data_IF_603751517814
#
_entry.id   IF_603751517814
#
_cell.length_a   1.000
_cell.length_b   1.000
_cell.length_c   1.000
_cell.angle_alpha   90.00
_cell.angle_beta   90.00
_cell.angle_gamma   90.00
#
_symmetry.space_group_name_H-M   'P 1'
#
loop_
_entity.id
_entity.type
_entity.pdbx_description
1 polymer ?
#
# COMPACT_ATOMS: atom_id res chain seq x y z
N UNK A 1 12.63 -6.08 -11.82
CA UNK A 1 13.86 -7.36 -11.33
C UNK A 1 14.79 -7.54 -10.52
N UNK A 2 15.44 -6.46 -9.80
CA UNK A 2 16.27 -6.62 -8.98
C UNK A 2 15.71 -7.12 -7.60
N UNK A 3 14.20 -6.22 -6.92
CA UNK A 3 13.75 -6.93 -5.91
C UNK A 3 13.74 -7.98 -6.06
N UNK A 4 12.87 -8.69 -7.17
CA UNK A 4 12.22 -10.08 -7.37
C UNK A 4 13.48 -11.36 -7.10
N UNK A 5 14.23 -10.67 -7.81
CA UNK A 5 15.85 -11.24 -7.44
C UNK A 5 16.04 -11.74 -6.35
N UNK A 6 16.71 -10.89 -5.14
CA UNK A 6 16.53 -10.33 -3.63
C UNK A 6 15.48 -10.99 -3.17
N UNK A 7 14.69 -11.50 -3.25
CA UNK A 7 13.40 -12.13 -2.71
C UNK A 7 13.29 -13.60 -2.93
N UNK A 8 13.70 -14.09 -3.95
CA UNK A 8 13.82 -14.68 -3.96
C UNK A 8 15.65 -15.55 -3.75
N UNK A 9 16.31 -15.02 -3.57
CA UNK A 9 17.63 -15.86 -3.27
C UNK A 9 17.46 -15.63 -1.61
N UNK A 10 16.81 -14.40 -0.77
CA UNK A 10 16.61 -14.77 0.43
C UNK A 10 15.41 -15.82 0.51
N UNK A 11 14.61 -16.39 0.29
CA UNK A 11 13.89 -17.68 0.01
C UNK A 11 14.38 -19.13 -0.08
N UNK A 12 15.85 -18.99 -1.40
CA UNK A 12 16.49 -19.94 -1.57
C UNK A 12 17.09 -20.17 -0.29
N UNK A 13 17.34 -19.38 0.28
CA UNK A 13 18.85 -19.87 1.28
C UNK A 13 18.51 -19.62 2.96
N UNK A 14 16.90 -19.34 3.18
CA UNK A 14 15.81 -19.03 4.24
C UNK A 14 16.60 -17.76 4.67
N UNK A 15 16.66 -17.01 4.53
CA UNK A 15 17.38 -15.61 5.17
C UNK A 15 16.82 -14.43 5.12
N UNK A 16 16.82 -13.85 6.23
CA UNK A 16 15.72 -12.20 6.11
C UNK A 16 16.13 -11.23 5.31
N UNK A 17 17.28 -11.21 5.00
CA UNK A 17 18.06 -10.13 3.91
C UNK A 17 18.90 -10.50 3.07
N UNK A 18 19.61 -10.36 1.92
CA UNK A 18 20.98 -9.71 1.46
C UNK A 18 21.57 -9.18 2.14
N UNK A 19 22.94 -8.57 1.15
CA UNK A 19 24.28 -7.97 2.35
C UNK A 19 24.49 -6.62 1.00
N UNK A 20 24.29 -5.69 1.19
CA UNK A 20 24.76 -4.45 0.57
C UNK A 20 26.13 -4.57 0.72
N UNK A 21 27.33 -3.90 -0.59
CA UNK A 21 28.45 -3.73 0.34
C UNK A 21 28.63 -2.49 -0.31
N UNK A 22 28.58 -1.28 0.57
CA UNK A 22 28.77 -0.20 0.47
C UNK A 22 30.38 0.23 1.14
N UNK A 23 30.91 -0.85 1.30
CA UNK A 23 32.63 -0.69 1.74
C UNK A 23 33.64 0.14 0.64
N UNK A 24 33.11 0.14 -0.20
CA UNK A 24 33.70 0.70 -1.32
C UNK A 24 33.40 2.44 -1.85
N UNK A 25 32.64 2.25 -1.79
CA UNK A 25 32.14 3.96 -2.01
C UNK A 25 33.07 4.70 -0.78
N UNK A 26 33.44 5.54 -1.82
CA UNK A 26 34.15 7.15 -1.49
C UNK A 26 33.01 7.92 -0.79
N UNK A 27 33.57 8.35 0.27
CA UNK A 27 32.91 9.91 0.88
C UNK A 27 31.20 9.36 0.95
N UNK A 28 31.07 7.86 1.52
CA UNK A 28 29.94 7.39 2.15
C UNK A 28 28.44 8.24 2.55
N UNK A 29 29.22 9.20 3.82
CA UNK A 29 28.90 9.70 4.88
C UNK A 29 28.38 10.86 4.47
N UNK A 30 28.90 11.87 3.63
CA UNK A 30 29.09 12.80 2.77
C UNK A 30 27.71 13.01 1.40
N UNK A 31 27.49 11.83 0.54
CA UNK A 31 27.27 11.31 -0.11
C UNK A 31 25.29 10.71 -0.18
N UNK A 32 25.69 9.98 1.02
CA UNK A 32 24.28 9.84 1.88
C UNK A 32 24.57 9.72 3.18
N UNK A 33 24.01 10.93 4.04
CA UNK A 33 24.19 11.59 4.97
C UNK A 33 23.36 10.64 6.00
N UNK A 34 21.79 10.44 5.26
CA UNK A 34 20.67 9.78 6.36
C UNK A 34 21.42 8.32 6.21
N UNK A 35 21.56 7.60 4.96
CA UNK A 35 21.76 6.42 4.99
C UNK A 35 23.06 6.24 6.39
N UNK A 36 23.81 6.83 6.02
CA UNK A 36 24.80 6.75 7.03
C UNK A 36 24.17 6.78 8.40
N UNK A 37 23.64 8.04 8.77
CA UNK A 37 23.14 8.31 10.24
C UNK A 37 22.30 7.25 10.59
N UNK A 38 21.53 6.47 9.81
CA UNK A 38 20.77 5.34 10.63
C UNK A 38 21.44 4.01 10.44
N UNK A 39 21.98 4.08 9.74
CA UNK A 39 23.40 3.22 10.00
C UNK A 39 23.96 2.73 11.23
N UNK A 40 24.14 3.90 11.41
CA UNK A 40 24.96 4.25 13.05
C UNK A 40 24.68 4.07 14.05
N UNK A 41 23.28 4.60 13.96
CA UNK A 41 22.04 4.75 14.95
C UNK A 41 21.45 2.48 15.04
N UNK A 42 22.00 2.33 14.21
CA UNK A 42 21.42 1.19 14.10
C UNK A 42 22.53 0.10 14.60
N UNK A 43 23.86 0.11 15.09
CA UNK A 43 25.33 -0.28 15.27
C UNK A 43 26.09 -1.02 13.94
N UNK A 44 25.66 -0.11 12.96
CA UNK A 44 26.26 -0.61 11.44
C UNK A 44 27.17 0.25 11.48
N UNK A 45 28.24 0.16 11.22
CA UNK A 45 29.30 1.27 9.90
C UNK A 45 29.36 0.62 8.61
N UNK A 46 28.94 1.40 7.79
CA UNK A 46 28.89 0.94 6.11
C UNK A 46 29.73 0.85 5.46
N UNK A 47 30.98 1.76 6.09
CA UNK A 47 32.51 2.22 5.55
C UNK A 47 33.15 0.96 6.02
N UNK A 48 33.10 -0.01 6.79
CA UNK A 48 33.73 -1.10 7.04
C UNK A 48 32.72 -2.56 7.61
N UNK A 49 30.99 -2.57 7.49
CA UNK A 49 30.32 -3.28 7.29
C UNK A 49 29.48 -3.64 6.50
N UNK A 50 28.89 -5.08 6.06
CA UNK A 50 27.78 -5.02 5.15
C UNK A 50 26.59 -4.23 5.58
N UNK A 51 25.92 -3.86 4.49
CA UNK A 51 24.20 -3.03 5.61
C UNK A 51 23.40 -4.40 5.04
N UNK A 52 22.46 -4.62 5.84
CA UNK A 52 21.56 -6.10 5.90
C UNK A 52 20.33 -5.02 4.77
N UNK A 53 19.75 -6.01 3.65
CA UNK A 53 19.00 -5.25 3.05
C UNK A 53 17.77 -6.10 2.46
N UNK A 54 16.27 -5.69 2.54
CA UNK A 54 15.71 -6.64 2.28
C UNK A 54 14.28 -5.71 1.47
N UNK A 55 13.97 -6.24 0.11
CA UNK A 55 12.41 -5.87 -0.36
C UNK A 55 11.72 -5.18 0.49
N UNK A 56 11.00 -3.92 0.66
CA UNK A 56 10.08 -3.22 1.03
C UNK A 56 8.73 -2.53 -0.21
N UNK A 57 7.55 -2.67 0.38
CA UNK A 57 7.34 -1.53 -0.60
C UNK A 57 7.84 0.06 -0.18
N UNK A 58 7.62 0.71 -1.51
CA UNK A 58 8.04 2.18 -1.52
C UNK A 58 6.83 3.11 -2.07
N UNK A 59 6.08 2.62 -2.41
CA UNK A 59 5.31 3.43 -3.28
C UNK A 59 3.79 2.56 -3.23
N UNK A 60 2.48 3.12 -2.45
CA UNK A 60 0.92 2.48 -3.41
C UNK A 60 0.67 2.63 -4.67
N UNK A 61 0.45 2.11 -5.19
CA UNK A 61 0.10 2.43 -7.11
C UNK A 61 -1.42 2.91 -6.53
N UNK A 62 -2.06 1.59 -6.11
CA UNK A 62 -3.55 2.13 -5.71
C UNK A 62 -3.90 2.92 -4.66
N UNK A 63 -5.12 3.13 -4.18
CA UNK A 63 -6.07 4.10 -3.61
C UNK A 63 -7.07 4.71 -3.45
N UNK A 64 -7.61 5.66 -2.83
CA UNK A 64 -9.15 6.24 -2.73
C UNK A 64 -9.25 6.76 -4.45
N UNK A 65 -10.13 5.85 -4.75
CA UNK A 65 -10.72 6.41 -6.27
C UNK A 65 -11.16 7.48 -6.43
N UNK A 66 -10.54 8.22 -7.41
CA UNK A 66 -10.81 9.97 -7.86
C UNK A 66 -10.96 9.65 -9.16
N UNK A 67 -12.13 10.75 -9.89
CA UNK A 67 -11.77 11.83 -10.98
C UNK A 67 -10.29 12.46 -11.60
N UNK A 68 -10.60 13.18 -12.24
CA UNK A 68 -9.45 14.03 -13.33
C UNK A 68 -9.58 15.24 -12.45
N UNK A 69 -10.50 15.59 -11.27
CA UNK A 69 -10.44 16.77 -10.59
C UNK A 69 -9.97 16.57 -9.08
N UNK A 70 -9.91 14.92 -9.55
CA UNK A 70 -9.45 14.64 -7.37
C UNK A 70 -10.49 14.27 -6.94
N UNK A 71 -12.12 14.24 -7.17
CA UNK A 71 -13.07 13.84 -6.73
C UNK A 71 -13.37 12.74 -6.41
N UNK A 72 -13.84 12.29 -4.98
CA UNK A 72 -13.91 10.59 -5.28
C UNK A 72 -15.60 10.77 -5.41
N UNK A 73 -16.52 9.16 -4.73
CA UNK A 73 -17.41 9.26 -4.78
C UNK A 73 -18.33 9.43 -3.55
N UNK A 74 -17.60 9.66 -3.02
CA UNK A 74 -18.10 10.40 -1.95
C UNK A 74 -18.43 12.00 -2.02
N UNK A 75 -19.88 12.65 -1.60
CA UNK A 75 -19.92 13.72 -1.93
C UNK A 75 -19.03 15.46 -1.09
N UNK A 76 -18.90 15.96 -2.12
CA UNK A 76 -17.65 16.85 -0.96
C UNK A 76 -16.04 16.15 -1.19
N UNK A 77 -15.43 15.12 -0.99
CA UNK A 77 -14.77 14.47 -0.61
C UNK A 77 -13.61 14.32 -1.71
N UNK A 78 -12.69 14.94 -1.57
CA UNK A 78 -11.13 14.66 -2.23
C UNK A 78 -9.74 14.01 -1.93
N UNK A 79 -9.45 13.44 -2.96
CA UNK A 79 -8.25 12.86 -2.74
C UNK A 79 -6.77 13.25 -3.83
N UNK A 80 -6.03 13.20 -2.79
CA UNK A 80 -4.64 13.59 -4.01
C UNK A 80 -3.49 13.24 -3.37
N UNK A 81 -2.41 12.81 -4.02
CA UNK A 81 -1.09 12.49 -3.72
C UNK A 81 -1.13 10.43 -3.58
N UNK A 82 -0.16 10.22 -3.04
CA UNK A 82 0.38 8.71 -2.65
C UNK A 82 -1.60 8.05 -2.15
N UNK A 83 -2.55 9.00 -1.46
CA UNK A 83 -3.65 8.20 -1.05
C UNK A 83 -4.72 8.11 -2.20
N UNK A 84 -4.58 8.82 -3.32
CA UNK A 84 -5.52 8.54 -4.56
C UNK A 84 -5.48 7.51 -5.36
N UNK A 85 -5.90 6.99 -5.94
CA UNK A 85 -5.53 6.35 -7.65
C UNK A 85 -6.38 7.56 -8.44
N UNK A 86 -5.30 8.11 -9.03
CA UNK A 86 -5.97 8.50 -10.28
C UNK A 86 -5.88 7.85 -11.47
N UNK A 87 -4.90 6.56 -11.76
CA UNK A 87 -4.63 6.05 -12.33
C UNK A 87 -3.48 6.53 -13.53
N UNK A 88 -2.88 7.87 -13.12
CA UNK A 88 -1.54 7.95 -13.84
C UNK A 88 -0.66 7.14 -13.34
N UNK A 89 -0.60 6.45 -12.23
CA UNK A 89 1.08 5.49 -11.85
C UNK A 89 0.49 3.63 -12.37
N UNK A 90 -0.87 3.48 -13.27
CA UNK A 90 -1.24 2.17 -13.78
C UNK A 90 -0.93 1.36 -12.67
N UNK A 91 -0.20 0.15 -12.90
CA UNK A 91 0.14 -1.31 -12.36
C UNK A 91 1.51 -0.87 -11.08
N UNK A 92 2.24 0.12 -11.89
CA UNK A 92 3.42 0.08 -11.01
C UNK A 92 3.80 1.78 -11.66
N UNK A 93 4.20 2.81 -10.34
CA UNK A 93 4.41 4.50 -10.70
C UNK A 93 6.27 4.54 -10.93
N UNK A 94 6.34 5.07 -12.26
CA UNK A 94 7.27 5.62 -13.06
C UNK A 94 7.81 6.62 -11.57
N UNK A 95 9.56 6.48 -11.41
CA UNK A 95 9.96 6.99 -10.54
C UNK A 95 10.19 8.74 -10.80
N UNK A 96 9.89 9.20 -9.53
CA UNK A 96 9.55 10.42 -9.54
C UNK A 96 8.38 11.13 -10.14
N UNK A 97 7.20 10.98 -10.27
CA UNK A 97 6.07 10.85 -10.90
C UNK A 97 5.44 11.38 -9.72
N UNK A 98 5.54 10.77 -8.65
CA UNK A 98 4.38 11.14 -7.53
C UNK A 98 4.31 12.44 -7.06
N UNK A 99 5.30 12.98 -6.93
CA UNK A 99 5.41 14.27 -6.58
C UNK A 99 4.77 15.21 -7.67
N UNK A 100 4.73 15.06 -8.41
CA UNK A 100 4.24 15.78 -9.88
C UNK A 100 2.84 15.63 -9.55
N UNK A 101 2.03 14.38 -10.11
CA UNK A 101 0.81 13.99 -9.49
C UNK A 101 0.59 14.62 -8.46
N UNK A 102 0.70 14.62 -7.32
CA UNK A 102 0.59 15.53 -6.11
C UNK A 102 -0.08 16.85 -6.04
N UNK A 103 1.75 17.54 -6.84
CA UNK A 103 1.17 19.37 -7.00
C UNK A 103 -0.10 18.96 -8.18
N UNK A 104 -0.11 18.80 -9.18
CA UNK A 104 -1.26 18.44 -10.20
C UNK A 104 -2.12 18.79 -9.74
N UNK A 105 -2.90 17.45 -9.03
CA UNK A 105 -4.05 17.42 -8.52
C UNK A 105 -4.15 17.93 -7.52
N UNK A 106 -3.26 18.32 -6.77
CA UNK A 106 -3.66 19.33 -5.01
C UNK A 106 -4.12 20.62 -5.64
N UNK A 107 -3.24 21.32 -6.53
CA UNK A 107 -3.80 22.26 -7.45
C UNK A 107 -5.35 22.57 -8.23
N UNK A 108 -5.41 21.41 -8.62
CA UNK A 108 -6.71 21.46 -9.24
C UNK A 108 -7.80 21.44 -8.12
N UNK A 109 -7.89 20.91 -7.33
CA UNK A 109 -8.49 20.50 -6.33
C UNK A 109 -9.08 21.78 -5.56
N UNK A 110 -7.92 22.33 -5.12
CA UNK A 110 -7.79 23.66 -4.25
C UNK A 110 -8.46 24.91 -5.21
N UNK A 111 -8.09 24.60 -6.67
CA UNK A 111 -9.34 25.73 -7.40
C UNK A 111 -10.56 24.92 -7.62
N UNK A 112 -11.02 24.28 -7.65
CA UNK A 112 -12.37 23.49 -7.27
C UNK A 112 -13.11 24.02 -6.11
N UNK A 113 -12.21 23.67 -4.73
CA UNK A 113 -12.95 23.95 -3.77
C UNK A 113 -12.99 25.68 -4.07
N UNK A 114 -12.39 26.14 -4.09
CA UNK A 114 -12.17 27.83 -3.81
C UNK A 114 -13.75 28.10 -4.82
N UNK A 115 -14.10 27.79 -6.20
CA UNK A 115 -15.03 28.14 -6.52
C UNK A 115 -16.53 27.76 -6.24
N UNK A 116 -16.76 26.59 -5.60
CA UNK A 116 -17.69 25.78 -5.23
C UNK A 116 -17.74 25.71 -3.98
N UNK A 117 -17.17 26.93 -2.32
CA UNK A 117 -17.48 26.50 -1.45
C UNK A 117 -18.79 27.14 -1.06
N UNK A 118 -19.85 26.19 -0.83
CA UNK A 118 -20.79 26.68 -0.44
C UNK A 118 -21.23 26.74 1.30
N UNK A 119 -22.52 27.07 1.48
CA UNK A 119 -22.78 27.00 2.45
C UNK A 119 -22.79 26.17 3.96
N UNK A 120 -21.71 25.95 4.57
CA UNK A 120 -21.63 25.26 5.51
C UNK A 120 -23.23 24.34 6.49
N UNK A 121 -22.89 23.51 6.07
CA UNK A 121 -23.95 22.43 6.79
C UNK A 121 -23.39 21.82 7.96
N UNK A 122 -24.06 21.69 9.19
CA UNK A 122 -23.71 21.24 10.31
C UNK A 122 -23.62 19.79 10.46
N UNK A 123 -22.63 18.93 10.93
CA UNK A 123 -22.20 17.80 11.16
C UNK A 123 -23.60 16.99 11.49
N UNK A 124 -24.01 15.45 10.79
CA UNK A 124 -25.10 14.94 11.42
C UNK A 124 -24.43 14.03 12.69
N UNK A 125 -24.89 13.66 13.50
CA UNK A 125 -24.66 13.00 14.12
C UNK A 125 -25.58 11.76 14.30
N UNK A 126 -24.34 10.76 13.55
CA UNK A 126 -24.97 9.21 13.64
C UNK A 126 -24.05 8.35 14.12
N UNK A 127 -25.03 7.19 15.32
CA UNK A 127 -24.64 5.86 16.18
C UNK A 127 -24.14 5.73 14.84
N UNK A 128 -22.83 5.65 14.39
CA UNK A 128 -22.38 4.29 13.73
C UNK A 128 -21.47 3.53 14.31
N UNK A 129 -21.44 1.66 14.09
CA UNK A 129 -21.36 1.29 14.51
C UNK A 129 -19.83 1.22 13.73
N UNK A 130 -18.49 1.81 14.48
CA UNK A 130 -17.01 1.97 14.07
C UNK A 130 -16.23 0.25 14.25
N UNK A 131 -15.77 0.17 13.23
CA UNK A 131 -14.90 -0.93 13.68
C UNK A 131 -13.69 -0.63 14.24
N UNK A 132 -13.08 -0.24 15.48
CA UNK A 132 -11.98 -0.33 16.07
C UNK A 132 -11.37 -1.82 16.28
N UNK A 133 -10.15 -1.96 15.72
CA UNK A 133 -8.68 -2.86 15.81
C UNK A 133 -8.03 -3.07 17.33
N UNK A 134 -7.89 -3.78 17.91
CA UNK A 134 -7.02 -3.94 19.01
C UNK A 134 -5.46 -3.51 18.15
N UNK A 135 -4.82 -2.66 18.84
CA UNK A 135 -3.55 -2.55 18.57
C UNK A 135 -2.48 -3.69 18.36
N UNK A 136 -2.98 -4.61 19.62
CA UNK A 136 -2.50 -5.74 19.48
C UNK A 136 -1.52 -6.56 18.30
N UNK A 137 -2.70 -6.19 17.10
CA UNK A 137 -2.59 -7.17 16.34
C UNK A 137 -1.71 -6.71 14.93
N UNK A 138 -1.48 -5.14 15.10
CA UNK A 138 -0.34 -4.12 14.38
C UNK A 138 0.70 -5.75 13.71
N UNK A 139 1.34 -6.04 14.70
CA UNK A 139 2.89 -6.66 14.42
C UNK A 139 2.19 -8.18 13.65
N UNK A 140 1.45 -9.19 14.19
CA UNK A 140 0.87 -10.02 13.00
C UNK A 140 0.10 -10.00 11.88
N UNK A 141 -0.15 -8.68 12.13
CA UNK A 141 -1.10 -8.04 10.52
C UNK A 141 0.50 -7.61 9.56
N UNK A 142 1.35 -7.05 9.75
CA UNK A 142 2.21 -6.43 9.44
C UNK A 142 2.92 -8.11 8.59
N UNK A 143 3.30 -8.57 9.52
CA UNK A 143 4.21 -10.47 9.17
C UNK A 143 3.44 -10.95 8.19
N UNK A 144 2.03 -11.27 8.75
CA UNK A 144 1.01 -11.74 7.29
C UNK A 144 0.72 -10.89 6.16
N UNK A 145 1.08 -9.96 6.08
CA UNK A 145 0.84 -9.73 4.84
C UNK A 145 2.53 -9.17 3.70
N UNK A 146 3.36 -9.18 4.80
CA UNK A 146 4.97 -9.33 4.14
C UNK A 146 5.00 -10.99 3.62
N UNK A 147 4.84 -11.82 4.55
CA UNK A 147 4.47 -13.14 3.80
C UNK A 147 4.17 -13.44 2.81
N UNK A 148 3.03 -13.56 3.18
CA UNK A 148 1.94 -14.23 2.13
C UNK A 148 1.54 -12.81 0.77
N UNK A 149 1.22 -11.66 1.05
CA UNK A 149 0.89 -11.05 0.07
C UNK A 149 1.83 -9.56 -0.67
N UNK A 150 3.21 -10.29 -0.38
CA UNK A 150 4.59 -9.09 -0.23
C UNK A 150 5.29 -9.59 -1.85
N UNK A 151 6.18 -9.88 -2.36
CA UNK A 151 6.63 -9.34 -4.00
C UNK A 151 6.75 -10.98 -4.19
N UNK A 152 6.02 -11.96 -3.96
CA UNK A 152 5.48 -12.93 -4.69
C UNK A 152 4.55 -13.32 -4.24
N UNK A 153 3.09 -13.82 -5.02
CA UNK A 153 1.99 -13.81 -4.56
C UNK A 153 1.62 -15.01 -5.41
N UNK A 154 0.56 -15.78 -4.83
CA UNK A 154 -0.12 -16.73 -5.40
C UNK A 154 -1.50 -17.21 -4.76
N UNK A 155 -2.42 -17.89 -5.21
CA UNK A 155 -3.70 -18.47 -4.76
C UNK A 155 -3.53 -19.06 -3.33
N UNK A 156 -2.30 -19.75 -3.31
CA UNK A 156 -2.52 -19.99 -1.76
C UNK A 156 -2.09 -19.28 -0.78
N UNK A 157 -1.25 -18.58 -0.75
CA UNK A 157 -0.41 -17.92 -0.07
C UNK A 157 -0.94 -16.67 0.04
N UNK A 158 -1.91 -15.87 -0.63
CA UNK A 158 -3.26 -14.81 -0.46
C UNK A 158 -4.14 -15.39 0.71
N UNK A 159 -4.65 -16.67 0.29
CA UNK A 159 -6.32 -17.52 0.63
C UNK A 159 -5.62 -17.33 2.28
N UNK A 160 -4.49 -18.29 2.57
CA UNK A 160 -3.68 -18.26 3.86
C UNK A 160 -3.67 -17.26 4.09
N UNK A 161 -3.19 -15.89 3.71
CA UNK A 161 -2.95 -14.64 4.32
C UNK A 161 -5.04 -13.78 4.93
N UNK A 162 -5.51 -13.85 3.99
CA UNK A 162 -6.97 -13.73 4.04
C UNK A 162 -7.34 -14.64 5.27
N UNK A 163 -7.20 -15.99 5.67
CA UNK A 163 -7.58 -16.38 7.17
C UNK A 163 -6.95 -15.86 8.05
N UNK A 164 -5.79 -15.34 7.89
CA UNK A 164 -5.15 -14.49 8.91
C UNK A 164 -5.81 -13.46 9.21
N UNK A 165 -5.76 -12.86 8.38
CA UNK A 165 -6.69 -11.40 8.45
C UNK A 165 -8.21 -11.53 9.19
N UNK A 166 -8.95 -11.94 8.54
CA UNK A 166 -10.55 -12.65 9.15
C UNK A 166 -10.10 -13.05 10.91
N UNK A 167 -9.16 -13.68 10.81
CA UNK A 167 -9.00 -14.03 12.69
C UNK A 167 -8.27 -12.81 13.34
N UNK A 168 -7.76 -12.06 12.81
CA UNK A 168 -7.18 -10.36 13.24
C UNK A 168 -8.37 -9.83 13.73
N UNK A 169 -9.17 -9.91 12.34
CA UNK A 169 -10.25 -8.59 12.73
C UNK A 169 -11.26 -9.21 13.52
N UNK A 170 -11.09 -11.13 14.60
CA UNK A 170 -12.17 -10.92 15.56
C UNK A 170 -11.67 -10.10 17.02
N UNK A 171 -10.30 -9.69 16.75
CA UNK A 171 -9.34 -8.74 18.15
C UNK A 171 -9.94 -7.06 17.93
N UNK A 172 -11.29 -6.79 18.70
CA UNK A 172 -11.48 -5.18 18.75
C UNK A 172 -10.86 -4.93 19.70
N UNK A 173 -10.62 -3.81 20.01
CA UNK A 173 -10.72 -2.70 21.00
C UNK A 173 -12.24 -1.84 21.14
N UNK A 174 -12.54 -1.57 22.59
CA UNK A 174 -13.20 -0.95 22.77
C UNK A 174 -12.91 0.66 23.04
N UNK A 175 -11.81 0.69 23.15
CA UNK A 175 -11.16 1.80 23.49
C UNK A 175 -10.83 3.11 21.83
N UNK A 176 -11.46 4.05 21.91
CA UNK A 176 -10.70 4.97 20.74
C UNK A 176 -9.03 5.84 21.03
N UNK A 177 -8.46 4.63 20.61
CA UNK A 177 -7.17 5.04 20.93
C UNK A 177 -6.67 5.87 19.03
N UNK A 178 -5.60 6.50 19.37
CA UNK A 178 -4.84 6.63 17.48
C UNK A 178 -4.06 5.19 17.48
N UNK A 179 -3.71 4.35 18.05
CA UNK A 179 -2.93 3.22 18.16
C UNK A 179 -4.17 2.45 17.32
N UNK A 180 -5.27 2.03 17.98
CA UNK A 180 -6.44 1.61 17.60
C UNK A 180 -6.95 1.90 16.24
N UNK A 181 -7.11 3.73 15.68
CA UNK A 181 -7.60 3.89 15.07
C UNK A 181 -6.62 3.27 13.60
N UNK A 182 -5.04 3.38 13.74
CA UNK A 182 -4.01 3.41 13.03
C UNK A 182 -4.49 1.64 12.23
N UNK A 183 -4.86 0.79 13.36
CA UNK A 183 -4.41 -0.45 13.24
C UNK A 183 -5.92 -1.01 12.21
N UNK A 184 -6.76 0.01 12.60
CA UNK A 184 -7.84 -0.31 12.63
C UNK A 184 -7.81 0.21 10.83
N UNK A 185 -7.25 1.15 10.42
CA UNK A 185 -7.33 1.45 8.79
C UNK A 185 -6.07 0.43 8.38
N UNK A 186 -4.99 0.30 8.92
CA UNK A 186 -4.02 -0.68 8.16
C UNK A 186 -4.70 -2.05 7.72
N UNK A 187 -5.73 -2.55 8.75
CA UNK A 187 -6.39 -3.72 8.86
C UNK A 187 -7.29 -3.73 7.35
N UNK A 188 -8.37 -2.39 7.31
CA UNK A 188 -9.19 -2.55 6.25
C UNK A 188 -8.47 -2.51 4.68
N UNK A 189 -7.02 -2.10 4.67
CA UNK A 189 -6.22 -1.46 3.37
C UNK A 189 -5.33 -3.23 2.93
N UNK A 190 -5.24 -3.97 4.17
CA UNK A 190 -4.99 -5.48 3.88
C UNK A 190 -5.84 -6.30 3.56
N UNK A 191 -6.74 -6.24 3.99
CA UNK A 191 -8.11 -6.66 3.46
C UNK A 191 -8.18 -6.47 2.41
N UNK A 192 -8.56 -4.94 1.86
CA UNK A 192 -8.26 -4.74 0.12
C UNK A 192 -7.73 -5.32 -0.59
N UNK A 193 -6.59 -5.01 -0.33
CA UNK A 193 -5.29 -5.20 -1.07
C UNK A 193 -5.00 -7.52 -1.33
N UNK A 194 -5.33 -7.60 -0.17
CA UNK A 194 -5.18 -9.46 -0.33
C UNK A 194 -6.50 -9.86 -1.66
N UNK A 195 -7.60 -9.05 -1.12
CA UNK A 195 -9.10 -9.60 -2.02
C UNK A 195 -8.67 -9.02 -3.02
N UNK A 196 -8.15 -7.83 -3.75
CA UNK A 196 -8.24 -7.56 -5.48
C UNK A 196 -7.08 -8.80 -5.86
N UNK A 197 -6.14 -8.40 -5.07
CA UNK A 197 -4.71 -9.57 -6.02
C UNK A 197 -5.11 -11.24 -5.43
N UNK A 198 -6.16 -11.58 -4.93
CA UNK A 198 -7.03 -12.77 -5.06
C UNK A 198 -7.51 -12.64 -6.30
N UNK A 199 -8.33 -11.90 -6.73
CA UNK A 199 -9.34 -11.67 -8.09
C UNK A 199 -8.64 -11.46 -8.92
N UNK A 200 -7.30 -10.57 -9.21
CA UNK A 200 -6.50 -10.54 -10.61
C UNK A 200 -5.68 -11.72 -10.58
N UNK A 201 -5.72 -12.44 -11.74
CA UNK A 201 -5.39 -13.73 -12.08
C UNK A 201 -4.31 -13.15 -13.75
N UNK A 202 -3.18 -12.74 -13.03
CA UNK A 202 -2.40 -12.53 -14.02
C UNK A 202 -1.27 -11.44 -13.12
N UNK A 203 -0.08 -11.54 -13.75
CA UNK A 203 1.00 -10.52 -13.09
C UNK A 203 1.16 -8.74 -14.12
N UNK A 204 1.09 -8.01 -13.86
CA UNK A 204 1.25 -6.89 -14.05
C UNK A 204 1.96 -6.14 -13.11
N UNK A 205 3.10 -4.96 -13.69
CA UNK A 205 3.98 -4.00 -12.61
C UNK A 205 4.85 -4.86 -11.21
N UNK A 206 3.66 -3.90 -10.05
CA UNK A 206 4.18 -4.32 -8.97
C UNK A 206 3.62 -5.93 -8.45
N UNK A 207 2.37 -5.88 -9.06
CA UNK A 207 1.50 -7.30 -8.56
C UNK A 207 2.21 -8.62 -9.32
N UNK A 208 2.03 -9.19 -8.61
CA UNK A 208 3.19 -10.90 -9.29
C UNK A 208 2.88 -11.77 -8.58
N UNK A 209 2.06 -12.96 -9.48
CA UNK A 209 1.69 -14.10 -9.19
C UNK A 209 2.47 -15.17 -9.97
N UNK A 210 3.08 -15.69 -8.73
CA UNK A 210 3.58 -17.35 -8.91
C UNK A 210 2.90 -18.14 -9.87
N UNK A 211 1.75 -18.19 -9.68
CA UNK A 211 0.62 -19.30 -9.82
C UNK A 211 -0.41 -18.55 -11.88
N UNK A 212 0.45 -17.37 -12.16
CA UNK A 212 -0.75 -16.43 -12.88
C UNK A 212 0.38 -15.38 -13.25
N UNK A 213 1.91 -16.01 -13.94
CA UNK A 213 3.03 -15.31 -14.11
C UNK A 213 2.90 -14.51 -15.43
N UNK A 214 2.21 -14.59 -16.42
CA UNK A 214 1.78 -13.56 -17.58
C UNK A 214 0.80 -12.09 -17.08
N UNK A 215 1.28 -11.58 -17.99
CA UNK A 215 0.37 -9.85 -18.27
C UNK A 215 -0.87 -10.48 -19.20
N UNK A 216 -1.69 -10.45 -19.06
CA UNK A 216 -3.19 -10.45 -19.82
C UNK A 216 -3.92 -9.15 -20.33
N UNK A 217 -4.08 -9.10 -22.01
CA UNK A 217 -5.38 -8.11 -22.15
C UNK A 217 -6.49 -7.96 -21.54
N UNK A 218 -7.32 -8.96 -21.32
CA UNK A 218 -8.54 -9.35 -20.50
C UNK A 218 -8.59 -8.86 -18.96
N UNK A 219 -7.00 -8.21 -18.66
CA UNK A 219 -6.60 -7.86 -17.09
C UNK A 219 -6.97 -6.30 -16.91
N UNK A 220 -6.51 -5.68 -18.69
CA UNK A 220 -6.42 -3.66 -18.94
C UNK A 220 -7.46 -3.12 -17.98
N UNK A 221 -7.68 -3.11 -16.72
CA UNK A 221 -8.83 -3.18 -15.88
C UNK A 221 -8.64 -2.47 -14.46
N UNK A 222 -9.20 -1.85 -13.64
CA UNK A 222 -9.37 -1.31 -12.50
C UNK A 222 -9.91 -2.20 -11.23
N UNK A 223 -9.53 -2.79 -10.14
CA UNK A 223 -10.72 -3.56 -9.82
C UNK A 223 -10.80 -2.36 -8.43
N UNK A 224 -12.43 -2.18 -8.18
CA UNK A 224 -12.51 -1.20 -7.06
C UNK A 224 -13.46 -1.96 -6.44
N UNK A 225 -12.83 -1.62 -4.91
CA UNK A 225 -13.87 -2.49 -3.96
C UNK A 225 -14.53 -1.30 -3.08
N UNK A 226 -15.68 -1.63 -2.77
CA UNK A 226 -16.07 -0.75 -1.48
C UNK A 226 -16.61 -1.45 -0.50
N UNK A 227 -16.03 -1.23 0.69
CA UNK A 227 -16.60 -1.83 2.13
C UNK A 227 -17.91 -0.64 2.08
N UNK A 228 -19.18 -1.22 2.77
CA UNK A 228 -20.21 -0.91 2.54
C UNK A 228 -20.73 -0.68 4.76
N UNK A 229 -21.42 -0.20 4.99
CA UNK A 229 -21.66 0.13 6.60
C UNK A 229 -21.96 -1.31 7.70
N UNK A 230 -22.45 -2.10 7.13
CA UNK A 230 -22.28 -3.36 7.56
C UNK A 230 -20.84 -4.25 7.56
N UNK A 231 -19.92 -3.38 6.68
CA UNK A 231 -18.69 -4.03 6.92
C UNK A 231 -18.46 -5.34 5.63
N UNK A 232 -18.79 -5.50 4.69
CA UNK A 232 -18.98 -6.16 4.01
C UNK A 232 -18.39 -5.79 2.58
N UNK A 233 -17.42 -6.25 1.75
CA UNK A 233 -16.59 -6.07 0.47
C UNK A 233 -17.21 -6.58 -0.72
N UNK A 234 -17.44 -5.69 -1.07
CA UNK A 234 -17.87 -5.81 -2.97
C UNK A 234 -17.22 -5.30 -3.84
N UNK A 235 -16.94 -5.77 -4.81
CA UNK A 235 -15.36 -5.15 -5.77
C UNK A 235 -16.18 -5.72 -7.13
N UNK A 236 -15.94 -4.26 -8.17
CA UNK A 236 -16.39 -4.20 -9.38
C UNK A 236 -15.13 -4.19 -10.48
N UNK A 237 -15.23 -4.91 -11.73
CA UNK A 237 -14.24 -4.75 -12.71
C UNK A 237 -14.55 -3.15 -13.60
N UNK A 238 -13.52 -2.49 -13.39
CA UNK A 238 -13.80 -0.84 -14.50
C UNK A 238 -12.71 -0.89 -15.68
N UNK A 239 -13.19 -1.04 -16.81
CA UNK A 239 -11.61 -1.36 -17.85
C UNK A 239 -11.32 0.29 -18.03
N UNK A 240 -9.60 0.42 -17.90
CA UNK A 240 -8.77 1.52 -18.33
C UNK A 240 -9.44 2.16 -19.25
N UNK A 241 -9.71 3.23 -19.33
CA UNK A 241 -10.12 4.62 -20.39
C UNK A 241 -8.54 4.85 -21.02
N UNK A 242 -8.58 4.31 -22.68
CA UNK A 242 -7.22 5.03 -23.13
C UNK A 242 -7.59 7.09 -23.10
#
# INVERSE_FOLDING_TARGET
MLFRSIFKQMKEHNTPHVWLDATKIKDFAERFPTIYSSCLDNGINPNTQLIPVSPASHYASGGVKVDLNGLTTVKNLYACGETACTGAHGANRLASNSLLEGLVFGTRIAEIIAKNIGEQEDPIEEDQKIFLADPAIKMPLQLAMSQGAGVMRSAKSLTETLAILEKLGQHQSTSPRIESWEVSNLYQLAMAIVKAALLRQESRGSHWRSDFPETLDIWQKHIVQKLDSDGNWSSREEVVQK
#
